data_IF_969054232412
#
_entry.id   IF_969054232412
#
_cell.length_a   1.000
_cell.length_b   1.000
_cell.length_c   1.000
_cell.angle_alpha   90.00
_cell.angle_beta   90.00
_cell.angle_gamma   90.00
#
_symmetry.space_group_name_H-M   'P 1'
#
loop_
_entity.id
_entity.type
_entity.pdbx_description
1 polymer ?
#
# COMPACT_ATOMS: atom_id res chain seq x y z
N UNK A 1 27.63 17.97 5.03
CA UNK A 1 26.04 18.50 4.36
C UNK A 1 26.19 17.66 3.29
N UNK A 2 25.03 16.68 2.72
CA UNK A 2 24.89 16.59 1.82
C UNK A 2 23.29 16.92 1.33
N UNK A 3 23.63 17.97 0.41
CA UNK A 3 21.72 18.95 0.16
C UNK A 3 20.92 18.02 -0.33
N UNK A 4 21.10 16.78 -0.44
CA UNK A 4 19.70 15.92 -1.68
C UNK A 4 20.14 14.39 -1.01
N UNK A 5 19.24 14.22 0.25
CA UNK A 5 19.37 13.16 1.18
C UNK A 5 17.60 12.41 0.03
N UNK A 6 18.32 11.56 -0.91
CA UNK A 6 16.83 10.62 -2.37
C UNK A 6 16.67 9.69 -0.91
N UNK A 7 15.87 9.52 0.24
CA UNK A 7 15.33 8.63 0.45
C UNK A 7 14.30 7.80 -0.22
N UNK A 8 14.57 6.40 -0.96
CA UNK A 8 13.71 6.26 -1.90
C UNK A 8 12.45 5.56 -0.67
N UNK A 9 11.66 5.27 -1.88
CA UNK A 9 9.81 4.99 -0.90
C UNK A 9 9.77 3.50 -1.72
N UNK A 10 9.50 2.79 -0.38
CA UNK A 10 8.73 1.39 -0.70
C UNK A 10 7.55 1.49 -0.52
N UNK A 11 7.19 0.30 -1.74
CA UNK A 11 5.75 -0.02 -2.00
C UNK A 11 6.01 -1.74 -2.25
N UNK A 12 4.60 -1.64 -1.11
CA UNK A 12 4.58 -3.18 -0.89
C UNK A 12 2.85 -3.36 -0.86
N UNK A 13 2.28 -4.05 -2.39
CA UNK A 13 0.72 -4.01 -2.47
C UNK A 13 0.54 -5.72 -1.20
N UNK A 14 -0.92 -4.94 -0.82
CA UNK A 14 -0.86 -5.93 0.33
C UNK A 14 -1.92 -6.96 0.21
N UNK A 15 -2.86 -6.59 -0.91
CA UNK A 15 -3.96 -6.74 -1.71
C UNK A 15 -4.01 -6.85 -2.92
N UNK A 16 -4.36 -8.04 -3.87
CA UNK A 16 -5.09 -7.27 -5.12
C UNK A 16 -6.45 -8.40 -5.58
N UNK A 17 -7.33 -7.78 -6.14
CA UNK A 17 -9.14 -7.65 -6.56
C UNK A 17 -8.78 -7.61 -7.64
N UNK A 18 -8.97 -9.15 -8.82
CA UNK A 18 -9.57 -8.96 -9.84
C UNK A 18 -10.64 -8.68 -10.20
N UNK A 19 -11.27 -7.81 -10.51
CA UNK A 19 -13.05 -7.92 -11.28
C UNK A 19 -12.96 -7.63 -12.58
N UNK A 20 -14.39 -7.46 -12.94
CA UNK A 20 -14.47 -7.80 -14.32
C UNK A 20 -14.15 -6.61 -15.13
N UNK A 21 -14.47 -4.92 -14.79
CA UNK A 21 -14.20 -3.96 -14.72
C UNK A 21 -13.44 -3.37 -14.15
N UNK A 22 -12.33 -3.39 -13.25
CA UNK A 22 -11.72 -2.67 -12.50
C UNK A 22 -10.67 -3.58 -11.58
N UNK A 23 -9.61 -3.02 -11.25
CA UNK A 23 -8.72 -4.01 -10.15
C UNK A 23 -8.49 -3.22 -9.10
N UNK A 24 -8.87 -3.72 -8.02
CA UNK A 24 -8.61 -3.13 -6.21
C UNK A 24 -7.14 -3.37 -6.19
N UNK A 25 -6.45 -2.18 -5.65
CA UNK A 25 -5.22 -2.42 -4.96
C UNK A 25 -5.40 -2.32 -3.47
N UNK A 26 -4.68 -2.71 -2.69
CA UNK A 26 -4.33 -2.41 -1.57
C UNK A 26 -2.68 -2.14 -1.35
N UNK A 27 -2.24 -1.10 -1.04
CA UNK A 27 -0.67 -0.95 -1.39
C UNK A 27 0.07 -0.14 0.46
N UNK A 28 0.86 -0.79 0.87
CA UNK A 28 1.50 -0.27 2.02
C UNK A 28 2.52 0.90 1.20
N UNK A 29 2.29 1.79 1.61
CA UNK A 29 3.56 2.94 1.46
C UNK A 29 4.46 3.00 2.56
N UNK A 30 6.16 2.89 1.72
CA UNK A 30 7.32 2.44 3.16
C UNK A 30 6.61 1.89 4.07
N UNK A 31 6.57 2.53 5.57
CA UNK A 31 6.17 1.56 6.69
C UNK A 31 4.77 2.15 7.65
N UNK A 32 4.01 3.04 6.92
CA UNK A 32 3.18 3.97 7.71
C UNK A 32 1.74 4.26 6.95
N UNK A 33 1.90 3.99 5.95
CA UNK A 33 0.58 4.82 4.99
C UNK A 33 -0.06 3.71 3.85
N UNK A 34 -1.18 2.89 4.28
CA UNK A 34 -1.65 1.98 3.48
C UNK A 34 -2.98 2.97 2.35
N UNK A 35 -2.77 2.60 1.49
CA UNK A 35 -3.55 3.31 0.07
C UNK A 35 -4.69 2.46 -0.49
N UNK A 36 -6.15 1.99 -0.76
CA UNK A 36 -6.71 1.49 -1.35
C UNK A 36 -7.18 2.23 -2.66
N UNK A 37 -6.74 1.54 -3.48
CA UNK A 37 -7.59 2.32 -5.00
C UNK A 37 -8.09 1.33 -6.19
N UNK A 38 -8.84 1.50 -7.09
CA UNK A 38 -9.37 1.28 -8.18
C UNK A 38 -8.89 1.51 -9.38
N UNK A 39 -8.18 0.83 -10.48
CA UNK A 39 -7.75 0.96 -11.33
C UNK A 39 -9.00 0.32 -12.38
N UNK A 40 -9.25 0.94 -13.18
CA UNK A 40 -10.36 0.65 -14.52
C UNK A 40 -9.78 -0.04 -15.57
N UNK A 41 -10.22 -1.03 -15.83
CA UNK A 41 -9.77 -2.20 -17.23
C UNK A 41 -10.25 -1.52 -18.74
N UNK A 42 -10.57 -0.31 -18.42
CA UNK A 42 -10.80 0.36 -19.45
C UNK A 42 -9.56 0.83 -20.64
N UNK A 43 -9.44 0.53 -21.63
CA UNK A 43 -8.49 0.96 -22.62
C UNK A 43 -8.24 2.00 -23.02
N UNK A 44 -7.44 2.85 -22.24
CA UNK A 44 -6.80 4.12 -22.94
C UNK A 44 -6.51 5.21 -21.73
N UNK A 45 -6.28 4.53 -20.73
CA UNK A 45 -5.70 5.46 -19.59
C UNK A 45 -5.83 4.37 -18.12
N UNK A 46 -4.56 4.65 -17.63
CA UNK A 46 -4.60 4.48 -16.02
C UNK A 46 -5.29 5.05 -15.37
N UNK A 47 -6.26 5.78 -15.45
CA UNK A 47 -7.09 6.43 -14.12
C UNK A 47 -7.13 5.72 -12.65
N UNK A 48 -7.07 6.29 -11.48
CA UNK A 48 -6.99 5.65 -10.67
C UNK A 48 -8.21 6.28 -10.07
N UNK A 49 -9.36 5.72 -9.76
CA UNK A 49 -10.22 5.65 -9.14
C UNK A 49 -10.73 5.48 -7.61
N UNK A 50 -11.39 6.19 -6.63
CA UNK A 50 -11.71 5.89 -5.04
C UNK A 50 -10.43 5.68 -4.14
N UNK A 51 -9.89 6.23 -4.67
CA UNK A 51 -8.78 6.43 -3.50
C UNK A 51 -8.65 6.65 -2.06
N UNK A 52 -8.57 5.80 -1.46
CA UNK A 52 -8.63 6.25 0.16
C UNK A 52 -7.09 5.37 0.94
N UNK A 53 -7.19 6.76 1.83
CA UNK A 53 -5.87 6.72 2.70
C UNK A 53 -5.79 6.55 3.73
N UNK A 54 -5.03 5.36 4.51
CA UNK A 54 -5.47 5.53 5.95
C UNK A 54 -4.14 5.12 6.33
N UNK A 55 -3.66 5.91 7.72
CA UNK A 55 -2.70 5.55 8.14
C UNK A 55 -2.78 3.66 8.74
N UNK A 56 -1.54 3.61 8.94
CA UNK A 56 -1.33 2.28 8.93
C UNK A 56 -2.03 1.46 10.77
N UNK A 57 -2.06 2.55 11.44
CA UNK A 57 -2.96 2.39 12.65
C UNK A 57 -4.23 2.25 12.59
N UNK A 58 -4.86 3.15 11.74
CA UNK A 58 -6.33 3.05 11.27
C UNK A 58 -6.51 1.83 10.48
N UNK A 59 -5.79 1.15 9.51
CA UNK A 59 -5.67 0.42 8.88
C UNK A 59 -5.74 -1.00 9.63
N UNK A 60 -5.10 -1.10 10.71
CA UNK A 60 -4.63 -2.21 11.29
C UNK A 60 -5.90 -2.61 12.20
N UNK A 61 -6.70 -1.35 12.83
CA UNK A 61 -7.86 -1.42 14.03
C UNK A 61 -8.95 -1.99 12.60
N UNK A 62 -9.24 -1.26 11.16
CA UNK A 62 -10.34 -1.84 10.47
C UNK A 62 -10.01 -3.36 10.36
N UNK A 63 -8.59 -3.59 10.18
CA UNK A 63 -8.41 -5.58 9.88
C UNK A 63 -8.76 -6.43 10.91
N UNK A 64 -8.45 -6.09 12.41
CA UNK A 64 -8.83 -6.90 13.26
C UNK A 64 -7.75 -7.71 13.32
N UNK A 65 -8.32 -8.73 14.16
CA UNK A 65 -7.00 -10.18 14.13
C UNK A 65 -6.84 -11.02 12.79
N UNK A 66 -6.08 -11.23 12.87
CA UNK A 66 -5.82 -12.79 12.31
C UNK A 66 -5.11 -12.48 11.15
N UNK A 67 -5.25 -13.76 10.17
CA UNK A 67 -4.27 -13.96 8.83
C UNK A 67 -3.41 -12.71 8.34
N UNK A 68 -4.41 -11.76 7.76
CA UNK A 68 -4.30 -10.46 7.39
C UNK A 68 -3.44 -9.33 8.20
N UNK A 69 -3.52 -9.55 8.87
CA UNK A 69 -2.82 -8.53 10.29
C UNK A 69 -1.17 -9.03 10.13
N UNK A 70 -1.16 -10.32 10.58
CA UNK A 70 0.30 -10.96 10.67
C UNK A 70 1.06 -10.47 8.99
N UNK A 71 0.13 -10.74 7.84
CA UNK A 71 0.72 -10.27 6.53
C UNK A 71 1.11 -8.66 6.75
N UNK A 72 0.26 -7.98 7.04
CA UNK A 72 0.33 -6.61 7.03
C UNK A 72 1.71 -5.90 7.62
N UNK A 73 1.66 -6.94 9.50
CA UNK A 73 2.75 -6.57 10.37
C UNK A 73 4.31 -7.25 9.99
N UNK A 74 4.50 -7.99 8.76
CA UNK A 74 5.58 -8.53 7.84
C UNK A 74 6.01 -7.82 7.59
N UNK A 75 4.83 -7.20 6.39
CA UNK A 75 5.35 -6.34 5.26
C UNK A 75 5.91 -4.52 5.77
N UNK A 76 5.26 -4.47 7.22
CA UNK A 76 5.85 -3.26 7.65
C UNK A 76 7.38 -3.25 7.88
N UNK A 77 7.55 -4.26 8.42
CA UNK A 77 8.56 -4.69 9.06
C UNK A 77 9.96 -4.89 7.54
N UNK A 78 9.56 -5.48 6.74
CA UNK A 78 10.48 -5.49 5.81
C UNK A 78 10.51 -3.89 4.83
N UNK A 79 9.42 -3.77 4.41
CA UNK A 79 9.65 -2.34 4.49
C UNK A 79 10.77 -1.53 5.11
N UNK A 80 10.49 -1.10 6.35
CA UNK A 80 11.75 -0.55 7.39
C UNK A 80 12.99 -1.44 7.03
N UNK A 81 13.14 -2.30 6.53
CA UNK A 81 14.77 -2.72 6.48
C UNK A 81 15.03 -2.19 5.02
N UNK A 82 13.74 -1.93 3.99
CA UNK A 82 14.34 -1.33 3.02
C UNK A 82 14.90 0.23 3.45
N UNK A 83 13.93 1.22 4.06
CA UNK A 83 14.16 2.36 4.56
C UNK A 83 16.00 2.47 4.92
N UNK A 84 16.12 1.88 5.77
CA UNK A 84 17.03 2.00 6.66
C UNK A 84 18.60 1.81 6.18
N UNK A 85 18.60 1.62 4.99
CA UNK A 85 19.77 2.16 4.01
C UNK A 85 20.10 3.42 3.54
#
# INVERSE_FOLDING_TARGET
MAANGEGGTVFHVLNHISEQYEDIYTALIDDRTVVTFEIPRAAGAMTVKELRVFSLSQYREELGQGKRRIRLDRAVEDARKLLIK
#
